data_IF_058454609299
#
_entry.id   IF_058454609299
#
_cell.length_a   1.000
_cell.length_b   1.000
_cell.length_c   1.000
_cell.angle_alpha   90.00
_cell.angle_beta   90.00
_cell.angle_gamma   90.00
#
_symmetry.space_group_name_H-M   'P 1'
#
loop_
_entity.id
_entity.type
_entity.pdbx_description
1 polymer ?
#
# COMPACT_ATOMS: atom_id res chain seq x y z
N UNK A 1 -31.23 -6.13 -52.20
CA UNK A 1 -30.00 -6.89 -52.95
C UNK A 1 -29.53 -7.47 -51.49
N UNK A 2 -29.20 -8.62 -50.78
CA UNK A 2 -28.65 -8.82 -49.86
C UNK A 2 -27.22 -9.56 -49.85
N UNK A 3 -26.19 -8.65 -49.21
CA UNK A 3 -24.59 -8.84 -49.73
C UNK A 3 -24.73 -10.30 -49.36
N UNK A 4 -23.69 -10.93 -50.12
CA UNK A 4 -23.67 -12.34 -50.55
C UNK A 4 -22.44 -12.64 -49.09
N UNK A 5 -22.49 -13.66 -48.50
CA UNK A 5 -22.00 -14.17 -47.49
C UNK A 5 -20.43 -13.91 -47.45
N UNK A 6 -19.72 -13.76 -48.60
CA UNK A 6 -18.50 -12.73 -48.50
C UNK A 6 -18.15 -12.04 -48.29
N UNK A 7 -19.07 -10.57 -49.09
CA UNK A 7 -19.40 -9.43 -48.51
C UNK A 7 -19.91 -9.15 -46.75
N UNK A 8 -20.70 -10.18 -47.00
CA UNK A 8 -21.08 -9.89 -45.11
C UNK A 8 -19.87 -10.03 -44.11
N UNK A 9 -18.64 -11.29 -44.36
CA UNK A 9 -17.57 -11.29 -44.00
C UNK A 9 -17.06 -10.57 -43.72
N UNK A 10 -16.76 -9.77 -45.04
CA UNK A 10 -15.39 -8.44 -44.89
C UNK A 10 -16.15 -7.03 -44.29
N UNK A 11 -17.39 -6.59 -44.33
CA UNK A 11 -18.01 -6.16 -43.76
C UNK A 11 -18.11 -6.19 -42.28
N UNK A 12 -18.35 -7.25 -41.35
CA UNK A 12 -17.82 -7.84 -40.17
C UNK A 12 -16.48 -7.77 -39.71
N UNK A 13 -16.12 -7.88 -40.69
CA UNK A 13 -14.11 -7.45 -40.10
C UNK A 13 -13.71 -6.52 -39.96
N UNK A 14 -14.31 -5.05 -41.34
CA UNK A 14 -14.36 -4.17 -40.89
C UNK A 14 -14.70 -3.36 -39.44
N UNK A 15 -15.76 -3.62 -39.24
CA UNK A 15 -16.92 -2.99 -38.35
C UNK A 15 -15.78 -3.48 -36.98
N UNK A 16 -15.16 -5.12 -36.95
CA UNK A 16 -14.42 -5.68 -35.44
C UNK A 16 -13.00 -4.59 -35.92
N UNK A 17 -12.62 -4.47 -36.83
CA UNK A 17 -11.44 -3.23 -36.86
C UNK A 17 -11.38 -1.94 -36.53
N UNK A 18 -12.67 -1.52 -36.98
CA UNK A 18 -13.36 -0.33 -36.36
C UNK A 18 -13.64 -0.29 -35.09
N UNK A 19 -14.04 -1.05 -34.37
CA UNK A 19 -14.31 -1.14 -33.00
C UNK A 19 -13.08 -1.29 -31.78
N UNK A 20 -11.84 -2.05 -32.37
CA UNK A 20 -10.77 -2.58 -32.14
C UNK A 20 -9.90 -0.88 -32.13
N UNK A 21 -10.05 -0.67 -32.99
CA UNK A 21 -9.24 1.07 -33.25
C UNK A 21 -9.94 1.97 -31.88
N UNK A 22 -10.94 2.05 -32.27
CA UNK A 22 -11.84 3.04 -30.94
C UNK A 22 -12.07 2.36 -29.72
N UNK A 23 -11.68 1.59 -29.10
CA UNK A 23 -11.55 1.04 -28.14
C UNK A 23 -9.76 1.56 -28.01
N UNK A 24 -8.80 1.27 -28.41
CA UNK A 24 -7.53 1.68 -28.51
C UNK A 24 -7.22 3.28 -28.49
N UNK A 25 -7.87 3.91 -29.62
CA UNK A 25 -7.83 5.50 -29.02
C UNK A 25 -8.44 5.85 -27.57
N UNK A 26 -9.92 4.87 -27.45
CA UNK A 26 -10.21 5.40 -25.88
C UNK A 26 -9.48 5.46 -24.93
N UNK A 27 -8.90 3.95 -25.13
CA UNK A 27 -7.84 3.44 -23.86
C UNK A 27 -6.79 4.09 -23.73
N UNK A 28 -6.23 4.70 -25.28
CA UNK A 28 -5.06 5.82 -25.00
C UNK A 28 -5.13 7.47 -24.43
N UNK A 29 -5.85 7.94 -24.40
CA UNK A 29 -6.79 8.91 -24.37
C UNK A 29 -7.10 8.61 -23.16
N UNK A 30 -7.64 7.59 -22.15
CA UNK A 30 -7.82 8.13 -20.77
C UNK A 30 -6.42 7.82 -20.17
N UNK A 31 -5.66 6.61 -20.81
CA UNK A 31 -4.63 6.68 -20.08
C UNK A 31 -3.40 7.63 -19.75
N UNK A 32 -3.63 8.51 -21.17
CA UNK A 32 -2.58 9.70 -21.09
C UNK A 32 -3.09 10.86 -19.81
N UNK A 33 -4.75 11.12 -19.79
CA UNK A 33 -5.48 11.69 -18.60
C UNK A 33 -5.01 10.89 -17.24
N UNK A 34 -4.74 10.33 -17.19
CA UNK A 34 -4.00 9.19 -16.04
C UNK A 34 -2.72 9.93 -15.88
N UNK A 35 -2.02 9.29 -16.85
CA UNK A 35 -0.64 9.80 -16.68
C UNK A 35 -0.08 11.34 -16.06
N UNK A 36 -0.82 12.00 -17.15
CA UNK A 36 -1.07 13.85 -17.03
C UNK A 36 -1.46 13.91 -15.13
N UNK A 37 -2.57 13.39 -14.95
CA UNK A 37 -3.04 14.01 -13.61
C UNK A 37 -2.00 13.46 -12.59
N UNK A 38 -1.33 12.38 -13.00
CA UNK A 38 -0.58 11.64 -11.36
C UNK A 38 0.68 12.44 -11.66
N UNK A 39 1.21 13.50 -12.67
CA UNK A 39 2.45 14.36 -12.60
C UNK A 39 3.76 13.98 -11.75
N UNK A 40 3.71 12.87 -12.55
CA UNK A 40 4.94 11.82 -12.20
C UNK A 40 5.24 11.58 -13.73
N UNK A 41 6.89 10.96 -13.67
CA UNK A 41 7.66 11.35 -15.21
C UNK A 41 7.73 9.36 -15.07
N UNK A 42 6.72 9.26 -14.81
CA UNK A 42 6.27 7.25 -14.32
C UNK A 42 6.62 6.47 -15.99
N UNK A 43 6.29 7.22 -17.03
CA UNK A 43 6.86 6.89 -18.18
C UNK A 43 7.79 7.18 -18.93
N UNK A 44 8.68 7.73 -18.27
CA UNK A 44 10.29 8.26 -18.82
C UNK A 44 11.13 7.38 -18.23
N UNK A 45 10.58 6.81 -17.34
CA UNK A 45 10.88 5.49 -15.92
C UNK A 45 10.93 3.84 -16.74
N UNK A 46 9.76 4.31 -17.02
CA UNK A 46 9.75 2.92 -17.19
C UNK A 46 9.24 2.23 -18.97
N UNK A 47 9.32 3.23 -19.68
CA UNK A 47 9.19 3.21 -21.03
C UNK A 47 7.63 3.25 -21.57
N UNK A 48 7.30 3.55 -22.59
CA UNK A 48 5.93 3.65 -22.90
C UNK A 48 5.04 1.75 -22.91
N UNK A 49 4.05 2.44 -22.31
CA UNK A 49 3.43 0.78 -21.95
C UNK A 49 2.84 0.93 -23.72
N UNK A 50 2.44 -0.52 -24.13
CA UNK A 50 1.40 -1.36 -25.16
C UNK A 50 0.26 -0.99 -24.47
N UNK A 51 -0.61 -1.13 -25.61
CA UNK A 51 -2.02 -0.87 -25.57
C UNK A 51 -3.09 -1.83 -24.34
N UNK A 52 -2.42 -3.34 -24.15
CA UNK A 52 -3.50 -3.96 -23.14
C UNK A 52 -2.86 -3.05 -21.45
N UNK A 53 -1.54 -3.00 -21.75
CA UNK A 53 -0.91 -2.33 -20.36
C UNK A 53 -1.73 -1.11 -20.11
N UNK A 54 -1.77 -0.30 -20.94
CA UNK A 54 -2.38 0.89 -20.63
C UNK A 54 -4.08 0.25 -20.44
N UNK A 55 -5.01 -0.41 -20.92
CA UNK A 55 -6.26 -1.01 -20.75
C UNK A 55 -6.14 -1.68 -19.06
N UNK A 56 -5.03 -2.16 -18.99
CA UNK A 56 -4.92 -2.79 -17.37
C UNK A 56 -4.70 -1.22 -16.39
N UNK A 57 -4.02 -0.64 -17.14
CA UNK A 57 -3.98 0.65 -15.65
C UNK A 57 -5.29 1.51 -15.91
N UNK A 58 -5.54 1.60 -16.91
CA UNK A 58 -7.35 2.62 -17.31
C UNK A 58 -8.12 1.30 -16.01
N UNK A 59 -8.38 0.16 -16.75
CA UNK A 59 -9.59 -0.69 -16.25
C UNK A 59 -9.51 -0.66 -14.09
N UNK A 60 -7.66 -1.21 -13.82
CA UNK A 60 -7.78 -1.04 -12.35
C UNK A 60 -7.82 0.28 -11.77
N UNK A 61 -7.64 1.21 -12.44
CA UNK A 61 -7.80 2.54 -11.91
C UNK A 61 -9.36 2.92 -11.13
N UNK A 62 -9.77 2.74 -12.29
CA UNK A 62 -11.23 2.93 -12.03
C UNK A 62 -12.17 2.26 -11.29
N UNK A 63 -11.32 0.57 -11.29
CA UNK A 63 -12.15 -0.16 -9.96
C UNK A 63 -12.07 -0.13 -8.50
N UNK A 64 -10.95 0.79 -8.53
CA UNK A 64 -10.29 1.50 -7.44
C UNK A 64 -10.62 2.88 -6.87
N UNK A 65 -10.92 3.87 -7.92
CA UNK A 65 -10.95 5.20 -7.93
C UNK A 65 -12.45 5.60 -8.07
N UNK A 66 -13.24 4.70 -9.10
CA UNK A 66 -14.14 5.09 -9.49
C UNK A 66 -14.15 6.17 -10.37
N UNK A 67 -15.11 7.53 -10.26
CA UNK A 67 -15.22 8.54 -10.96
C UNK A 67 -14.78 9.69 -10.12
N UNK A 68 -13.48 9.83 -9.18
CA UNK A 68 -13.46 10.61 -8.44
C UNK A 68 -12.54 11.52 -9.05
N UNK A 69 -12.28 12.49 -8.65
CA UNK A 69 -10.62 13.39 -9.64
C UNK A 69 -10.58 14.21 -8.26
N UNK A 70 -9.29 14.16 -8.50
CA UNK A 70 -7.87 14.35 -7.05
C UNK A 70 -8.23 15.44 -7.28
N UNK A 71 -8.17 16.44 -5.91
CA UNK A 71 -8.35 17.56 -5.49
C UNK A 71 -7.36 18.37 -5.79
N UNK A 72 -7.16 19.58 -6.05
CA UNK A 72 -6.26 20.75 -6.12
C UNK A 72 -5.91 21.47 -4.95
N UNK A 73 -6.39 21.76 -4.59
CA UNK A 73 -6.14 22.89 -3.07
C UNK A 73 -5.68 21.78 -1.95
N UNK A 74 -4.28 22.22 -1.20
CA UNK A 74 -4.03 21.48 -0.58
C UNK A 74 -4.89 21.69 1.01
N UNK A 75 -5.17 20.36 1.54
CA UNK A 75 -5.57 20.25 2.82
C UNK A 75 -5.13 20.69 3.99
N UNK A 76 -5.87 21.78 5.14
CA UNK A 76 -5.60 22.62 5.78
C UNK A 76 -5.49 21.75 6.80
N UNK A 77 -4.38 21.82 7.48
CA UNK A 77 -3.52 20.73 8.84
C UNK A 77 -3.50 21.75 10.04
N UNK A 78 -3.45 20.80 10.89
CA UNK A 78 -3.17 21.41 12.62
C UNK A 78 -2.17 20.15 12.80
N UNK A 79 -1.61 20.46 14.00
CA UNK A 79 -0.95 19.84 14.64
C UNK A 79 -0.91 19.60 15.95
N UNK A 80 -0.71 18.84 16.95
CA UNK A 80 -1.20 18.66 18.27
C UNK A 80 0.04 17.98 18.98
N UNK A 81 0.66 18.17 19.75
CA UNK A 81 1.61 17.00 20.81
C UNK A 81 1.39 15.80 21.07
N UNK A 82 1.92 14.60 21.19
CA UNK A 82 1.05 13.50 20.84
C UNK A 82 1.51 13.39 22.60
N UNK A 83 -0.35 12.86 23.41
CA UNK A 83 0.00 12.85 24.32
C UNK A 83 0.64 11.58 25.36
N UNK A 84 1.18 10.49 24.02
CA UNK A 84 1.75 9.28 24.45
C UNK A 84 3.55 9.31 24.20
N UNK A 85 4.23 10.62 23.31
CA UNK A 85 5.28 10.35 23.22
C UNK A 85 5.75 11.84 23.11
N UNK A 86 6.88 11.68 24.02
CA UNK A 86 7.45 13.80 24.21
C UNK A 86 7.59 13.88 23.08
N UNK A 87 7.64 14.79 22.87
CA UNK A 87 8.85 15.77 21.71
C UNK A 87 7.63 15.65 20.14
N UNK A 88 6.80 13.99 19.99
CA UNK A 88 6.32 13.99 18.83
C UNK A 88 5.20 14.96 18.99
N UNK A 89 4.83 15.20 16.92
CA UNK A 89 3.86 16.09 17.19
C UNK A 89 3.03 15.05 15.57
N UNK A 90 1.34 15.10 15.86
CA UNK A 90 0.35 14.24 15.21
C UNK A 90 0.01 15.21 14.26
N UNK A 91 -0.21 15.07 13.00
CA UNK A 91 -0.67 15.70 12.39
C UNK A 91 -2.88 15.42 12.09
N UNK A 92 -3.35 16.42 12.19
CA UNK A 92 -5.15 16.55 11.42
C UNK A 92 -5.43 17.13 10.65
N UNK A 93 -6.32 17.10 10.38
CA UNK A 93 -7.41 17.83 9.82
C UNK A 93 -7.49 19.29 10.54
N UNK A 94 -7.63 20.63 9.98
CA UNK A 94 -7.72 21.90 10.58
C UNK A 94 -9.29 21.85 11.10
N UNK A 95 -9.85 22.25 12.56
CA UNK A 95 -10.52 21.70 12.67
C UNK A 95 -11.33 20.44 13.12
N UNK A 96 -10.85 19.80 12.81
CA UNK A 96 -11.25 18.23 13.33
C UNK A 96 -10.78 18.00 14.90
N UNK A 97 -10.11 18.56 15.50
CA UNK A 97 -8.87 18.59 17.00
C UNK A 97 -9.08 20.01 17.21
N UNK A 98 -10.16 19.74 18.74
CA UNK A 98 -10.00 21.21 19.21
C UNK A 98 -8.65 21.33 20.10
N UNK A 99 -7.62 20.43 20.53
CA UNK A 99 -6.63 20.23 21.17
C UNK A 99 -5.72 20.50 20.12
N UNK A 100 -5.88 20.69 18.23
CA UNK A 100 -4.80 20.58 17.34
C UNK A 100 -4.86 22.53 16.98
N UNK A 101 -3.77 22.62 16.64
CA UNK A 101 -3.39 23.93 16.34
C UNK A 101 -3.04 24.26 15.20
N UNK A 102 -3.27 25.41 14.44
CA UNK A 102 -2.94 25.47 12.82
C UNK A 102 -1.39 25.26 13.05
N UNK A 103 -1.20 24.01 11.51
CA UNK A 103 0.23 23.65 11.55
C UNK A 103 1.12 24.99 11.40
N UNK A 104 2.54 24.84 11.93
CA UNK A 104 3.65 25.76 11.80
C UNK A 104 4.09 25.36 10.71
N UNK A 105 4.37 26.25 10.07
CA UNK A 105 5.57 26.09 8.86
C UNK A 105 7.30 26.00 8.86
N UNK A 106 7.07 25.65 10.33
CA UNK A 106 8.92 25.59 10.93
C UNK A 106 9.59 24.67 10.83
N UNK A 107 9.84 23.45 10.43
CA UNK A 107 11.37 22.82 10.60
C UNK A 107 10.82 21.62 11.30
N UNK A 108 11.73 20.74 10.86
CA UNK A 108 11.60 19.12 11.20
C UNK A 108 11.44 18.17 10.09
N UNK A 109 10.98 16.67 11.06
CA UNK A 109 10.91 15.73 9.54
C UNK A 109 9.65 15.16 9.64
N UNK A 110 8.98 15.08 8.42
CA UNK A 110 8.11 14.50 8.67
C UNK A 110 8.10 13.06 8.32
N UNK A 111 7.26 12.18 9.19
CA UNK A 111 7.03 10.42 9.48
C UNK A 111 5.93 10.39 8.21
N UNK A 112 5.28 9.75 7.35
CA UNK A 112 4.58 9.71 6.69
C UNK A 112 4.24 8.04 6.28
N UNK A 113 2.69 7.89 7.03
CA UNK A 113 2.24 6.87 6.53
C UNK A 113 0.92 6.60 6.48
N UNK A 114 0.30 5.36 6.14
CA UNK A 114 -0.63 5.33 5.94
C UNK A 114 -1.17 3.05 6.43
N UNK A 115 -2.28 3.89 7.73
CA UNK A 115 -2.27 2.43 8.30
C UNK A 115 -3.08 1.28 7.62
N UNK A 116 -2.30 1.03 6.59
CA UNK A 116 -2.99 -0.05 5.96
C UNK A 116 -1.57 -1.39 5.86
N UNK A 117 -2.43 -2.20 6.64
CA UNK A 117 -1.29 -3.32 6.96
C UNK A 117 -0.61 -2.99 8.21
N UNK A 118 -0.33 -4.22 9.20
CA UNK A 118 0.47 -3.47 10.20
C UNK A 118 2.38 -3.50 10.53
N UNK A 119 2.80 -4.06 9.11
CA UNK A 119 3.85 -3.81 8.71
C UNK A 119 4.49 -2.32 8.94
N UNK A 120 3.98 -1.43 7.92
CA UNK A 120 4.14 -0.30 7.66
C UNK A 120 4.16 0.96 8.62
N UNK A 121 2.60 1.11 9.58
CA UNK A 121 2.87 1.24 10.47
C UNK A 121 4.09 1.41 11.79
N UNK A 122 4.47 -0.14 12.08
CA UNK A 122 5.57 -0.28 13.07
C UNK A 122 6.78 0.07 11.90
N UNK A 123 6.97 0.17 10.81
CA UNK A 123 8.06 1.28 10.47
C UNK A 123 8.27 2.95 10.70
N UNK A 124 6.42 3.15 10.50
CA UNK A 124 6.82 4.78 10.55
C UNK A 124 7.14 5.29 12.40
N UNK A 125 6.28 4.48 13.48
CA UNK A 125 6.69 4.27 14.69
C UNK A 125 8.07 4.40 14.66
N UNK A 126 9.30 3.40 14.20
CA UNK A 126 10.11 3.79 14.75
C UNK A 126 11.01 4.27 13.88
N UNK A 127 10.65 4.59 12.71
CA UNK A 127 11.57 5.64 12.22
C UNK A 127 11.18 7.21 12.71
N UNK A 128 10.07 7.47 12.90
CA UNK A 128 9.95 8.76 14.73
C UNK A 128 10.91 8.55 15.96
N UNK A 129 10.37 7.64 16.07
CA UNK A 129 11.98 7.27 17.26
C UNK A 129 13.17 7.33 17.29
N UNK A 130 13.87 7.00 15.91
CA UNK A 130 14.98 7.46 15.40
C UNK A 130 14.81 8.82 14.83
N UNK A 131 14.25 9.53 14.74
CA UNK A 131 14.17 11.35 14.35
C UNK A 131 13.84 11.56 15.85
N UNK A 132 13.39 11.50 16.76
CA UNK A 132 13.17 12.01 18.00
C UNK A 132 14.61 11.65 18.93
N UNK A 133 14.99 10.58 18.64
CA UNK A 133 16.76 10.05 19.15
C UNK A 133 17.52 11.49 18.26
N UNK A 134 17.28 12.35 17.28
CA UNK A 134 18.01 13.19 16.85
C UNK A 134 17.89 14.65 16.95
N UNK A 135 16.68 14.83 17.90
CA UNK A 135 16.76 16.02 18.50
C UNK A 135 16.06 16.55 17.30
N UNK A 136 14.80 16.46 16.34
CA UNK A 136 14.60 16.96 15.30
C UNK A 136 13.10 16.74 16.00
N UNK A 137 12.75 17.98 15.65
CA UNK A 137 11.35 18.41 15.64
C UNK A 137 10.18 17.19 14.90
N UNK A 138 9.10 16.54 14.86
CA UNK A 138 9.33 15.10 14.19
C UNK A 138 7.55 15.34 14.18
N UNK A 139 7.09 14.99 12.71
CA UNK A 139 5.58 14.70 12.75
C UNK A 139 5.52 13.26 12.18
N UNK A 140 4.33 12.89 12.68
CA UNK A 140 3.83 11.45 12.89
C UNK A 140 2.23 12.21 11.40
N UNK A 141 2.63 11.71 10.53
CA UNK A 141 1.73 12.20 9.25
C UNK A 141 1.32 10.70 8.98
N UNK A 142 -0.07 10.22 9.36
CA UNK A 142 -0.79 9.07 9.19
C UNK A 142 -2.31 10.21 7.80
N UNK A 143 -2.12 9.39 7.01
CA UNK A 143 -2.48 10.09 5.95
C UNK A 143 -4.45 9.28 6.52
N UNK A 144 -4.48 8.15 6.76
CA UNK A 144 -5.83 7.84 7.26
C UNK A 144 -6.65 8.60 8.50
N UNK A 145 -5.70 9.18 9.27
CA UNK A 145 -6.08 10.25 10.41
C UNK A 145 -6.92 11.38 9.99
N UNK A 146 -6.86 11.69 8.95
CA UNK A 146 -7.17 13.33 8.07
C UNK A 146 -8.48 12.75 7.42
N UNK A 147 -9.53 13.27 8.24
CA UNK A 147 -10.87 13.23 8.08
C UNK A 147 -11.24 14.04 6.55
N UNK A 148 -11.05 13.42 5.44
CA UNK A 148 -11.34 14.10 4.02
C UNK A 148 -11.83 12.94 2.81
N UNK A 149 -12.26 13.26 2.36
CA UNK A 149 -12.59 12.32 1.29
C UNK A 149 -11.47 11.60 0.44
N UNK A 150 -10.59 12.17 0.19
CA UNK A 150 -9.17 11.25 -0.31
C UNK A 150 -8.87 10.66 0.33
N UNK A 151 -8.27 10.91 2.12
CA UNK A 151 -8.13 9.31 2.77
C UNK A 151 -9.33 8.34 2.99
N UNK A 152 -10.95 9.14 2.81
CA UNK A 152 -12.05 8.25 2.52
C UNK A 152 -11.99 6.86 1.24
N UNK A 153 -11.22 7.61 0.29
CA UNK A 153 -10.86 6.35 -0.98
C UNK A 153 -9.80 5.71 -0.34
N UNK A 154 -9.19 5.95 0.23
CA UNK A 154 -7.61 4.92 0.97
C UNK A 154 -8.57 3.53 1.63
N UNK A 155 -9.55 4.11 2.46
CA UNK A 155 -10.31 3.16 3.45
C UNK A 155 -10.91 2.29 2.50
N UNK A 156 -11.79 2.60 1.07
CA UNK A 156 -12.64 1.93 0.57
C UNK A 156 -12.09 1.41 -0.35
N UNK A 157 -10.75 1.69 -1.12
CA UNK A 157 -9.35 0.70 -2.02
C UNK A 157 -9.19 -0.26 -0.78
N UNK A 158 -9.11 0.05 0.45
CA UNK A 158 -8.38 -1.48 1.52
C UNK A 158 -9.71 -2.61 2.15
N UNK A 159 -10.51 -1.59 2.01
CA UNK A 159 -12.42 -2.66 2.07
C UNK A 159 -12.34 -3.53 0.61
N UNK A 160 -12.49 -2.75 -0.71
CA UNK A 160 -12.36 -3.37 -1.77
C UNK A 160 -11.41 -4.29 -1.61
N UNK A 161 -10.36 -4.71 -1.80
CA UNK A 161 -9.26 -5.32 -1.84
C UNK A 161 -9.25 -6.44 -0.56
N UNK A 162 -10.08 -5.97 0.59
CA UNK A 162 -9.95 -6.92 1.35
C UNK A 162 -10.97 -8.03 1.04
N UNK A 163 -12.51 -7.71 0.45
CA UNK A 163 -13.82 -8.09 0.21
C UNK A 163 -13.02 -9.19 -0.93
N UNK A 164 -12.90 -8.94 -1.94
CA UNK A 164 -12.18 -9.80 -3.34
C UNK A 164 -10.97 -10.64 -2.74
N UNK A 165 -10.29 -10.21 -1.73
CA UNK A 165 -9.82 -11.21 -1.33
C UNK A 165 -10.04 -12.57 -0.87
N UNK A 166 -10.81 -12.03 -0.37
CA UNK A 166 -11.80 -12.98 0.59
C UNK A 166 -12.78 -14.20 -0.60
N UNK A 167 -13.41 -13.37 -1.11
CA UNK A 167 -14.06 -13.80 -2.72
C UNK A 167 -13.09 -14.69 -3.04
N UNK A 168 -12.18 -14.39 -3.69
CA UNK A 168 -10.92 -15.38 -3.88
C UNK A 168 -10.20 -16.43 -3.80
N UNK A 169 -10.81 -16.43 -2.15
CA UNK A 169 -9.93 -17.54 -1.04
C UNK A 169 -11.14 -18.47 -1.63
N UNK A 170 -12.61 -18.29 -2.17
CA UNK A 170 -13.36 -19.25 -2.02
C UNK A 170 -13.92 -19.82 -3.59
N UNK A 171 -13.13 -18.51 -4.61
CA UNK A 171 -13.41 -18.86 -6.24
C UNK A 171 -12.73 -18.92 -7.09
N UNK A 172 -11.65 -20.23 -7.09
CA UNK A 172 -10.54 -20.55 -8.33
C UNK A 172 -10.54 -19.51 -9.83
N UNK A 173 -11.59 -19.45 -10.16
CA UNK A 173 -11.65 -18.35 -11.28
C UNK A 173 -11.43 -16.78 -11.06
N UNK A 174 -12.16 -16.84 -9.81
CA UNK A 174 -11.96 -15.37 -9.93
C UNK A 174 -10.73 -15.08 -9.34
N UNK A 175 -9.68 -16.06 -8.70
CA UNK A 175 -8.01 -15.73 -8.42
C UNK A 175 -7.39 -15.75 -9.34
N UNK A 176 -8.08 -16.76 -10.50
CA UNK A 176 -7.34 -16.48 -11.47
C UNK A 176 -7.26 -15.38 -12.64
N UNK A 177 -8.39 -14.61 -12.45
CA UNK A 177 -8.68 -13.22 -13.52
C UNK A 177 -8.75 -12.43 -12.85
N UNK A 178 -8.51 -12.13 -11.33
CA UNK A 178 -7.70 -11.11 -10.42
C UNK A 178 -6.43 -11.34 -10.04
N UNK A 179 -5.62 -12.38 -9.91
CA UNK A 179 -4.44 -13.50 -10.60
C UNK A 179 -4.16 -12.59 -11.29
N UNK A 180 -4.37 -12.10 -12.78
CA UNK A 180 -3.89 -12.33 -13.70
C UNK A 180 -3.92 -10.42 -13.97
N UNK A 181 -5.04 -9.63 -13.57
CA UNK A 181 -5.12 -8.26 -13.56
C UNK A 181 -3.87 -7.67 -12.69
N UNK A 182 -3.21 -8.71 -11.01
CA UNK A 182 -2.74 -7.94 -10.19
C UNK A 182 -1.66 -8.34 -9.79
N UNK A 183 -1.34 -9.83 -10.80
CA UNK A 183 0.16 -10.31 -11.30
C UNK A 183 0.38 -9.13 -12.22
N UNK A 184 0.89 -7.75 -11.82
CA UNK A 184 1.61 -6.94 -12.29
C UNK A 184 3.10 -7.30 -12.63
N UNK A 185 3.01 -8.54 -13.14
CA UNK A 185 4.82 -9.65 -13.32
C UNK A 185 5.47 -8.36 -14.75
N UNK A 186 5.05 -7.47 -14.83
CA UNK A 186 6.10 -6.24 -14.90
C UNK A 186 5.95 -4.65 -13.78
N UNK A 187 6.91 -4.80 -13.36
CA UNK A 187 6.90 -3.84 -12.13
C UNK A 187 6.58 -2.53 -12.63
N UNK A 188 6.75 -2.33 -13.71
CA UNK A 188 5.97 -1.04 -14.57
C UNK A 188 4.81 -0.63 -14.08
N UNK A 189 3.81 -1.63 -14.88
CA UNK A 189 2.33 -0.94 -14.59
C UNK A 189 1.94 -0.76 -13.16
N UNK A 190 2.64 -1.80 -12.22
CA UNK A 190 2.36 -1.69 -10.89
C UNK A 190 2.58 -0.22 -10.31
N UNK A 191 3.86 0.08 -10.85
CA UNK A 191 4.56 1.55 -10.46
C UNK A 191 3.27 2.43 -11.21
N UNK A 192 3.03 2.18 -12.45
CA UNK A 192 2.00 3.34 -12.97
C UNK A 192 0.34 3.50 -11.83
N UNK A 193 -0.19 1.90 -11.70
CA UNK A 193 -0.80 1.76 -10.73
C UNK A 193 -0.70 3.07 -9.91
N UNK A 194 0.45 3.10 -8.79
CA UNK A 194 0.21 3.59 -7.33
C UNK A 194 0.41 5.35 -8.33
N UNK A 195 1.41 5.37 -9.61
CA UNK A 195 1.40 6.77 -9.22
C UNK A 195 0.18 7.82 -9.71
N UNK A 196 -0.90 6.57 -10.67
CA UNK A 196 -2.03 7.53 -11.14
C UNK A 196 -2.92 7.82 -9.63
N UNK A 197 -3.07 6.85 -8.81
CA UNK A 197 -3.58 6.45 -8.11
C UNK A 197 -3.17 7.61 -6.84
N UNK A 198 -2.15 7.65 -6.68
CA UNK A 198 -1.11 8.81 -5.43
C UNK A 198 -1.52 10.22 -6.04
N UNK A 199 -1.91 10.43 -7.47
CA UNK A 199 -2.75 12.09 -7.51
C UNK A 199 -3.65 12.08 -6.28
N UNK A 200 -4.56 11.46 -6.20
CA UNK A 200 -5.02 11.69 -5.15
C UNK A 200 -4.89 11.90 -3.79
N UNK A 201 -3.53 12.24 -3.42
CA UNK A 201 -3.48 12.37 -2.16
C UNK A 201 -2.25 13.38 -2.11
N UNK A 202 -2.34 13.85 -2.92
CA UNK A 202 -1.23 14.98 -3.03
C UNK A 202 -1.68 16.31 -2.00
N UNK A 203 -3.14 16.79 -1.67
CA UNK A 203 -3.30 17.82 -1.16
C UNK A 203 -3.30 17.51 0.12
N UNK A 204 -3.23 16.26 0.42
CA UNK A 204 -2.80 15.59 2.50
C UNK A 204 -1.76 15.83 2.59
N UNK A 205 -0.29 16.10 1.90
CA UNK A 205 1.00 16.38 2.17
C UNK A 205 1.00 17.89 1.71
N UNK A 206 0.26 18.32 0.95
CA UNK A 206 0.72 19.45 0.18
C UNK A 206 0.57 20.92 1.26
N UNK A 207 -0.05 20.82 2.64
CA UNK A 207 0.09 21.71 3.97
C UNK A 207 1.69 21.59 3.95
N UNK A 208 2.31 21.31 3.85
CA UNK A 208 3.96 21.14 4.34
C UNK A 208 4.55 21.95 2.98
N UNK A 209 5.93 22.82 3.95
CA UNK A 209 6.92 23.55 2.85
C UNK A 209 7.45 22.61 2.18
N UNK A 210 8.08 22.73 0.84
CA UNK A 210 8.34 21.87 -0.06
C UNK A 210 9.37 21.65 0.00
N UNK A 211 10.82 21.88 0.93
CA UNK A 211 11.85 21.68 1.55
C UNK A 211 11.76 20.76 2.63
N UNK A 212 10.36 20.21 2.92
CA UNK A 212 10.20 19.57 4.10
C UNK A 212 11.02 18.30 3.97
N UNK A 213 11.63 17.78 4.76
CA UNK A 213 11.90 16.16 4.85
C UNK A 213 10.99 15.52 4.88
N UNK A 214 10.44 14.27 3.76
CA UNK A 214 9.45 13.44 3.97
C UNK A 214 10.03 12.57 4.35
N UNK A 215 10.05 11.59 5.43
CA UNK A 215 10.01 10.00 5.25
C UNK A 215 9.19 9.56 5.35
N UNK A 216 8.90 8.17 3.64
CA UNK A 216 7.53 7.80 3.50
C UNK A 216 7.73 6.53 3.89
N UNK A 217 6.82 5.79 4.96
CA UNK A 217 6.59 4.36 5.36
C UNK A 217 5.68 4.08 4.36
N UNK A 218 5.26 4.58 3.76
CA UNK A 218 4.15 3.54 2.16
C UNK A 218 4.07 4.46 0.84
N UNK A 219 4.40 3.53 0.20
CA UNK A 219 4.70 4.15 -1.22
C UNK A 219 3.64 5.64 -1.44
N UNK A 220 2.60 5.01 -1.36
CA UNK A 220 1.23 6.86 -1.66
C UNK A 220 2.21 7.98 -1.00
N UNK A 221 2.38 7.67 -0.44
CA UNK A 221 2.99 8.88 0.62
C UNK A 221 3.96 9.23 -0.19
N UNK A 222 5.39 8.91 -0.53
CA UNK A 222 6.60 9.20 -1.09
C UNK A 222 6.07 9.71 -2.82
N UNK A 223 4.68 9.07 -3.09
CA UNK A 223 4.46 9.61 -4.35
C UNK A 223 3.65 10.33 -4.59
N UNK A 224 2.91 10.80 -3.81
CA UNK A 224 1.84 11.76 -3.26
C UNK A 224 2.57 13.38 -3.14
N UNK A 225 4.17 13.24 -2.05
CA UNK A 225 5.12 13.99 -1.56
C UNK A 225 5.73 14.51 -3.22
N UNK A 226 6.20 13.43 -3.92
CA UNK A 226 6.98 14.44 -5.03
C UNK A 226 6.36 14.21 -6.03
N UNK A 227 5.05 13.97 -6.60
CA UNK A 227 3.99 14.71 -7.34
C UNK A 227 4.04 16.45 -6.66
N UNK A 228 3.45 16.50 -5.50
CA UNK A 228 3.19 17.75 -5.20
C UNK A 228 4.85 18.78 -4.91
N UNK A 229 5.49 18.19 -5.10
CA UNK A 229 6.68 19.19 -5.77
C UNK A 229 7.74 18.89 -4.65
N UNK A 230 7.44 18.23 -3.34
CA UNK A 230 8.83 17.99 -2.20
C UNK A 230 9.66 17.64 -2.89
N UNK A 231 11.04 18.11 -2.74
CA UNK A 231 12.58 17.88 -2.74
C UNK A 231 13.54 16.76 -2.23
N UNK A 232 12.75 16.93 -0.95
CA UNK A 232 13.72 16.01 0.22
C UNK A 232 12.73 14.90 0.44
N UNK A 233 12.47 13.89 -0.21
CA UNK A 233 11.64 12.54 -0.01
C UNK A 233 12.60 11.32 0.02
N UNK A 234 12.60 10.66 1.57
CA UNK A 234 12.84 9.50 1.56
C UNK A 234 12.00 8.52 1.39
N UNK A 235 12.35 7.50 1.06
CA UNK A 235 11.32 6.32 0.55
C UNK A 235 11.74 5.11 1.36
N UNK A 236 11.12 4.97 2.44
CA UNK A 236 11.49 3.54 3.34
C UNK A 236 10.53 2.90 3.93
N UNK A 237 10.10 2.16 2.81
CA UNK A 237 8.95 0.78 2.53
C UNK A 237 9.67 -0.69 2.59
N UNK A 238 9.68 -1.40 3.41
CA UNK A 238 10.23 -2.30 3.56
C UNK A 238 9.23 -3.79 2.92
N UNK A 239 9.73 -4.11 1.69
CA UNK A 239 8.97 -5.19 1.11
C UNK A 239 9.46 -6.13 0.36
N UNK A 240 9.14 -7.59 0.43
CA UNK A 240 9.80 -8.72 0.09
C UNK A 240 10.25 -8.83 -1.46
N UNK A 241 9.55 -8.56 -2.16
CA UNK A 241 9.64 -8.42 -3.48
C UNK A 241 10.04 -7.55 -4.29
N UNK A 242 11.39 -8.16 -5.23
CA UNK A 242 12.43 -6.29 -5.54
C UNK A 242 11.64 -5.58 -6.43
N UNK A 243 10.91 -4.92 -5.58
CA UNK A 243 10.64 -3.48 -6.84
C UNK A 243 11.29 -2.15 -6.00
N UNK A 244 12.28 -2.46 -6.99
CA UNK A 244 13.53 -1.72 -6.88
C UNK A 244 14.00 -0.08 -5.99
N UNK A 245 13.68 -0.45 -4.69
CA UNK A 245 13.61 1.00 -3.87
C UNK A 245 13.33 0.36 -2.17
N UNK A 246 14.22 -0.82 -1.78
CA UNK A 246 14.35 -1.59 -0.29
C UNK A 246 15.41 -1.39 0.16
N UNK A 247 15.94 -1.37 1.90
CA UNK A 247 17.19 -1.09 2.63
C UNK A 247 16.02 -2.10 3.63
N UNK A 248 16.55 -2.32 4.54
CA UNK A 248 16.43 -3.40 5.94
C UNK A 248 16.48 -2.26 6.96
N UNK A 249 15.40 -1.75 7.83
CA UNK A 249 15.68 -1.31 9.16
C UNK A 249 15.20 -1.51 9.83
N UNK A 250 16.23 -2.11 11.57
CA UNK A 250 15.75 -2.72 12.64
C UNK A 250 15.49 -1.78 13.47
N UNK A 251 14.43 -1.59 14.68
CA UNK A 251 14.77 -0.56 15.64
C UNK A 251 15.40 -1.20 16.48
N UNK A 252 16.02 0.07 17.44
CA UNK A 252 16.87 -0.38 18.35
C UNK A 252 16.37 -1.26 19.44
N UNK A 253 15.32 -1.15 19.36
CA UNK A 253 14.75 -2.15 20.84
C UNK A 253 14.90 -3.16 19.99
N UNK A 254 14.93 -3.66 19.18
CA UNK A 254 15.09 -5.34 18.38
C UNK A 254 16.41 -5.64 18.41
N UNK A 255 16.91 -4.48 17.95
CA UNK A 255 18.58 -4.63 18.05
C UNK A 255 18.90 -4.66 19.07
N UNK A 256 19.52 -3.94 20.05
CA UNK A 256 19.65 -3.80 21.70
C UNK A 256 19.47 -5.37 22.18
N UNK A 257 18.81 -6.11 22.51
CA UNK A 257 18.40 -7.23 22.75
C UNK A 257 18.66 -9.15 21.48
N UNK A 258 19.40 -8.32 20.73
CA UNK A 258 19.85 -9.42 19.28
C UNK A 258 20.51 -10.79 19.96
N UNK A 259 21.54 -10.18 20.74
CA UNK A 259 22.52 -11.16 21.17
C UNK A 259 21.53 -12.01 22.40
N UNK A 260 21.72 -11.64 23.29
CA UNK A 260 20.51 -11.77 24.65
C UNK A 260 19.58 -13.16 24.01
N UNK A 261 18.68 -12.84 22.79
CA UNK A 261 17.62 -13.64 22.65
C UNK A 261 18.20 -14.45 21.56
N UNK A 262 19.20 -14.50 20.74
CA UNK A 262 19.52 -15.37 20.34
C UNK A 262 20.35 -16.63 20.88
N UNK A 263 20.88 -15.96 22.56
CA UNK A 263 21.57 -16.58 23.05
C UNK A 263 20.34 -17.63 23.90
N UNK A 264 19.21 -16.97 24.15
CA UNK A 264 18.11 -18.01 24.46
C UNK A 264 17.62 -18.79 23.83
N UNK A 265 17.33 -18.45 22.55
CA UNK A 265 17.37 -19.31 21.04
C UNK A 265 17.73 -20.39 21.02
N UNK A 266 18.90 -20.40 21.10
CA UNK A 266 20.21 -21.10 21.04
C UNK A 266 20.25 -22.19 22.47
N UNK A 267 19.94 -21.74 23.43
CA UNK A 267 19.69 -22.34 24.64
C UNK A 267 18.43 -23.56 24.85
N UNK A 268 17.74 -22.69 23.96
CA UNK A 268 16.21 -23.80 23.98
C UNK A 268 16.34 -24.46 23.41
N UNK A 269 16.81 -24.65 21.41
CA UNK A 269 17.09 -25.30 21.18
C UNK A 269 18.39 -26.81 21.52
N UNK A 270 18.92 -26.18 22.17
CA UNK A 270 20.22 -26.89 22.92
C UNK A 270 19.30 -28.22 23.74
N UNK A 271 18.20 -27.34 24.94
CA UNK A 271 17.79 -28.28 25.52
C UNK A 271 16.55 -28.86 25.11
N UNK A 272 16.32 -29.46 23.54
CA UNK A 272 15.19 -29.80 22.76
C UNK A 272 14.00 -29.30 23.09
N UNK A 273 14.03 -28.14 23.94
CA UNK A 273 12.53 -27.51 24.08
C UNK A 273 11.70 -27.05 22.49
N UNK A 274 10.23 -27.32 22.43
CA UNK A 274 9.45 -26.94 22.01
C UNK A 274 9.78 -25.66 20.99
N UNK A 275 9.62 -25.90 19.86
CA UNK A 275 9.68 -24.93 18.57
C UNK A 275 9.15 -23.81 18.35
N UNK A 276 9.14 -22.79 18.72
CA UNK A 276 8.22 -22.07 18.72
C UNK A 276 7.96 -20.96 17.21
N UNK A 277 6.75 -21.04 17.00
CA UNK A 277 6.62 -20.31 15.94
C UNK A 277 5.36 -19.45 15.87
N UNK A 278 5.78 -17.75 15.37
CA UNK A 278 4.50 -16.96 15.54
C UNK A 278 4.22 -16.76 14.31
N UNK A 279 3.17 -16.92 14.05
CA UNK A 279 2.38 -16.84 12.53
C UNK A 279 1.44 -15.93 12.75
N UNK A 280 1.61 -14.46 12.35
CA UNK A 280 0.45 -13.05 12.20
C UNK A 280 -0.08 -13.27 11.16
N UNK A 281 -1.20 -13.30 11.20
CA UNK A 281 -2.36 -13.61 10.04
C UNK A 281 -2.69 -12.32 9.93
N UNK A 282 -2.77 -11.43 8.49
CA UNK A 282 -3.60 -10.35 7.67
C UNK A 282 -5.30 -10.80 7.83
N UNK A 283 -6.10 -9.31 8.16
CA UNK A 283 -7.07 -9.35 7.97
C UNK A 283 -7.50 -9.97 6.31
N UNK A 284 -6.71 -9.39 5.83
CA UNK A 284 -7.83 -9.96 4.41
C UNK A 284 -7.46 -11.00 3.50
N UNK A 285 -7.48 -11.87 4.27
CA UNK A 285 -7.43 -13.34 3.94
C UNK A 285 -6.77 -13.93 2.96
N UNK A 286 -6.10 -13.20 1.84
CA UNK A 286 -4.74 -13.70 1.38
C UNK A 286 -3.81 -14.63 1.95
N UNK A 287 -3.75 -14.91 3.08
CA UNK A 287 -2.51 -15.83 3.54
C UNK A 287 -2.76 -16.99 4.05
N UNK A 288 -4.74 -17.09 3.83
CA UNK A 288 -5.74 -18.28 4.40
C UNK A 288 -5.13 -19.66 4.27
N UNK A 289 -4.80 -19.71 2.75
CA UNK A 289 -4.08 -20.85 2.02
C UNK A 289 -3.00 -21.52 2.57
N UNK A 290 -2.31 -20.54 2.87
CA UNK A 290 -0.88 -20.25 3.43
C UNK A 290 -0.58 -21.24 4.89
N UNK A 291 -1.31 -19.97 5.07
CA UNK A 291 -1.65 -20.50 6.88
C UNK A 291 -1.82 -22.04 7.16
N UNK A 292 -3.50 -22.41 6.22
CA UNK A 292 -3.90 -23.81 6.41
C UNK A 292 -2.92 -24.74 6.34
N UNK A 293 -1.58 -24.49 5.35
CA UNK A 293 -0.87 -25.42 4.75
C UNK A 293 0.03 -25.64 5.56
N UNK A 294 0.26 -24.67 6.42
CA UNK A 294 1.69 -24.18 7.68
C UNK A 294 1.15 -25.36 8.68
N UNK A 295 -0.33 -25.03 9.04
CA UNK A 295 -1.09 -25.50 10.31
C UNK A 295 -0.90 -27.36 9.90
N UNK A 296 -1.74 -27.59 8.86
CA UNK A 296 -1.39 -29.26 8.07
C UNK A 296 -0.10 -29.61 8.22
N UNK A 297 1.10 -28.83 7.59
CA UNK A 297 2.53 -29.07 7.57
C UNK A 297 3.04 -29.52 9.51
N UNK A 298 2.66 -28.74 9.92
CA UNK A 298 3.48 -28.41 11.08
C UNK A 298 2.34 -29.75 12.41
N UNK A 299 1.23 -30.05 12.38
CA UNK A 299 0.36 -30.61 12.65
C UNK A 299 0.87 -31.81 13.83
N UNK A 300 1.92 -32.76 12.42
CA UNK A 300 2.62 -34.01 13.36
C UNK A 300 3.21 -33.47 14.24
N UNK A 301 4.34 -32.61 14.53
CA UNK A 301 5.20 -32.05 14.99
C UNK A 301 4.17 -31.06 16.79
N UNK A 302 3.14 -30.81 16.30
CA UNK A 302 2.28 -30.10 17.47
C UNK A 302 1.93 -31.31 18.22
N UNK A 303 1.74 -32.22 17.46
CA UNK A 303 1.03 -33.68 18.54
C UNK A 303 1.71 -34.26 19.19
N UNK A 304 3.45 -34.15 18.88
CA UNK A 304 4.20 -34.91 19.73
C UNK A 304 4.77 -33.79 20.24
N UNK A 305 4.24 -32.77 20.72
CA UNK A 305 4.97 -31.52 21.56
C UNK A 305 6.06 -31.16 20.92
N UNK A 306 6.61 -31.34 19.83
CA UNK A 306 8.01 -30.70 19.36
C UNK A 306 8.07 -29.37 18.72
N UNK A 307 6.81 -29.09 18.54
CA UNK A 307 6.51 -27.44 18.35
C UNK A 307 5.45 -27.11 18.96
N UNK A 308 5.38 -25.71 18.84
CA UNK A 308 4.44 -24.61 19.04
C UNK A 308 3.91 -23.34 18.53
N UNK A 309 2.81 -23.98 17.73
CA UNK A 309 2.17 -22.52 17.00
C UNK A 309 1.50 -21.63 17.35
N UNK A 310 1.91 -20.40 17.30
CA UNK A 310 1.21 -19.15 18.05
C UNK A 310 0.70 -18.34 16.61
N UNK A 311 -0.93 -17.96 16.78
CA UNK A 311 -1.76 -17.81 15.46
C UNK A 311 -1.98 -16.26 15.87
N UNK A 312 -1.46 -15.35 15.36
CA UNK A 312 -2.06 -14.01 15.94
C UNK A 312 -2.78 -13.04 14.54
N UNK A 313 -4.05 -13.53 15.13
CA UNK A 313 -4.85 -12.41 13.70
C UNK A 313 -5.31 -11.31 14.30
N UNK A 314 -4.81 -10.63 15.39
CA UNK A 314 -4.89 -9.03 15.75
C UNK A 314 -6.79 -9.16 15.69
N UNK A 315 -6.89 -8.05 15.78
CA UNK A 315 -8.59 -8.03 15.83
C UNK A 315 -9.30 -8.73 15.19
N UNK A 316 -9.01 -9.58 14.01
CA UNK A 316 -9.86 -10.42 12.65
C UNK A 316 -9.93 -11.54 13.10
N UNK A 317 -10.99 -11.27 14.38
CA UNK A 317 -11.40 -12.76 14.74
C UNK A 317 -11.96 -13.66 14.66
N UNK A 318 -12.84 -13.01 13.36
CA UNK A 318 -13.43 -13.99 12.20
C UNK A 318 -12.26 -14.85 11.58
N UNK A 319 -10.89 -14.72 11.00
CA UNK A 319 -10.16 -15.44 11.11
C UNK A 319 -9.86 -16.67 11.63
N UNK A 320 -9.80 -16.48 13.21
CA UNK A 320 -9.30 -17.79 14.36
C UNK A 320 -10.32 -18.60 14.25
N UNK A 321 -11.67 -18.16 13.95
CA UNK A 321 -13.02 -19.18 14.00
C UNK A 321 -13.18 -20.16 12.56
N UNK A 322 -12.16 -20.32 11.40
CA UNK A 322 -12.11 -20.52 10.24
C UNK A 322 -10.92 -21.53 10.18
N UNK A 323 -9.81 -21.10 11.34
CA UNK A 323 -8.85 -21.41 11.62
C UNK A 323 -8.60 -23.06 12.90
N UNK A 324 -9.66 -23.18 13.29
CA UNK A 324 -9.90 -24.39 14.48
C UNK A 324 -10.57 -25.19 13.51
#
# INVERSE_FOLDING_TARGET
MFPGAAQLGEVVAIVQALLHAILVEGVTAAYARLIKSANLAIDDIHGKPDWLSKLKVVCVYYINVGSMVPATAPLPLAEEASPHVPGLMTTWREGANKAATSLQPLGGVVVGTIRMGYGHHRIAYATTSWALGMDKKTYFHDLLNLDSEEASLIKTMDHFYSQISRIQAEFRAIELVFGYLMANGATANLARQFAVVSAHFRTLTAAFPRDTPIISCFPYVGLSAVAAGFTRVINLVFDNHAQAAHCHWIPRELVVNIKSDCNARKARAAARKPTRVLCSVGGAGAQKTFVCELIRAMAERIARGSAQLLLNAGDHTHNARRLS
#
